data_IF_051165912827
#
_entry.id   IF_051165912827
#
_cell.length_a   1.000
_cell.length_b   1.000
_cell.length_c   1.000
_cell.angle_alpha   90.00
_cell.angle_beta   90.00
_cell.angle_gamma   90.00
#
_symmetry.space_group_name_H-M   'P 1'
#
loop_
_entity.id
_entity.type
_entity.pdbx_description
1 polymer ?
#
# COMPACT_ATOMS: atom_id res chain seq x y z
N UNK A 1 17.75 8.33 -3.97
CA UNK A 1 17.04 8.88 -2.80
C UNK A 1 16.90 9.90 -3.37
N UNK A 2 15.18 10.25 -3.44
CA UNK A 2 15.27 11.85 -4.29
C UNK A 2 13.99 12.52 -3.03
N UNK A 3 14.06 13.83 -3.03
CA UNK A 3 12.99 14.63 -2.37
C UNK A 3 11.74 14.43 -2.15
N UNK A 4 10.98 14.12 -3.48
CA UNK A 4 10.06 13.52 -4.07
C UNK A 4 9.78 11.80 -3.54
N UNK A 5 10.24 11.00 -3.41
CA UNK A 5 10.24 10.27 -2.72
C UNK A 5 10.63 9.59 -1.07
N UNK A 6 10.86 11.25 -0.60
CA UNK A 6 10.43 11.10 0.67
C UNK A 6 9.36 11.90 1.04
N UNK A 7 9.24 12.72 0.14
CA UNK A 7 7.66 13.49 0.30
C UNK A 7 6.38 12.57 0.18
N UNK A 8 6.92 11.49 -0.73
CA UNK A 8 5.81 10.11 -0.57
C UNK A 8 5.39 9.75 0.87
N UNK A 9 6.90 9.26 1.38
CA UNK A 9 6.35 8.47 2.82
C UNK A 9 6.04 9.57 3.21
N UNK A 10 6.45 11.03 3.72
CA UNK A 10 5.69 11.75 4.46
C UNK A 10 4.17 11.75 4.52
N UNK A 11 4.02 12.04 3.09
CA UNK A 11 2.74 12.24 2.88
C UNK A 11 2.03 11.04 3.24
N UNK A 12 1.93 9.54 2.84
CA UNK A 12 1.72 8.58 3.49
C UNK A 12 1.50 8.62 5.11
N UNK A 13 2.75 8.58 5.97
CA UNK A 13 2.40 8.81 7.48
C UNK A 13 1.70 10.22 7.85
N UNK A 14 1.42 11.37 7.32
CA UNK A 14 0.90 12.57 7.87
C UNK A 14 -1.29 11.37 7.29
N UNK A 15 -0.93 11.19 6.24
CA UNK A 15 -2.25 10.61 6.04
C UNK A 15 -2.58 9.84 6.84
N UNK A 16 -2.03 8.95 7.11
CA UNK A 16 -2.28 7.76 8.52
C UNK A 16 -2.41 8.94 10.17
N UNK A 17 -1.65 9.91 10.02
CA UNK A 17 -1.96 10.65 11.61
C UNK A 17 -3.64 11.59 11.36
N UNK A 18 -3.34 11.90 10.06
CA UNK A 18 -4.81 13.09 9.92
C UNK A 18 -6.27 12.24 9.87
N UNK A 19 -6.13 11.12 9.28
CA UNK A 19 -7.10 9.71 9.22
C UNK A 19 -7.49 9.13 10.77
N UNK A 20 -6.50 9.45 11.90
CA UNK A 20 -6.46 8.59 13.07
C UNK A 20 -6.10 7.26 12.46
N UNK A 21 -6.26 6.60 11.87
CA UNK A 21 -5.98 4.98 11.73
C UNK A 21 -5.06 4.50 12.90
N UNK A 22 -3.95 5.24 13.53
CA UNK A 22 -3.82 4.56 14.33
C UNK A 22 -4.44 4.28 15.84
N UNK A 23 -5.36 5.29 15.97
CA UNK A 23 -6.44 5.13 17.26
C UNK A 23 -7.20 4.04 16.48
N UNK A 24 -8.15 3.89 15.46
CA UNK A 24 -8.65 3.33 15.01
C UNK A 24 -7.90 1.30 15.30
N UNK A 25 -7.06 1.07 14.74
CA UNK A 25 -6.32 0.01 14.79
C UNK A 25 -6.32 -0.15 16.24
N UNK A 26 -5.85 0.66 16.91
CA UNK A 26 -5.19 0.64 18.42
C UNK A 26 -6.78 -0.04 19.30
N UNK A 27 -8.07 0.59 19.09
CA UNK A 27 -9.43 -0.11 19.65
C UNK A 27 -9.57 -1.24 19.02
N UNK A 28 -9.48 -1.64 17.96
CA UNK A 28 -9.17 -2.74 16.97
C UNK A 28 -8.54 -3.84 18.21
N UNK A 29 -7.31 -3.53 18.01
CA UNK A 29 -6.22 -4.76 18.99
C UNK A 29 -7.15 -4.93 20.21
N UNK A 30 -7.41 -3.98 20.99
CA UNK A 30 -8.16 -4.07 22.13
C UNK A 30 -9.10 -5.35 22.02
N UNK A 31 -10.32 -4.64 21.09
CA UNK A 31 -11.24 -5.51 21.23
C UNK A 31 -10.72 -7.16 20.48
N UNK A 32 -9.65 -7.38 20.02
CA UNK A 32 -9.43 -8.45 19.68
C UNK A 32 -8.90 -8.80 20.85
N UNK A 33 -8.33 -8.67 21.72
CA UNK A 33 -7.20 -9.18 22.96
C UNK A 33 -8.30 -9.55 23.99
N UNK A 34 -9.65 -8.55 23.77
CA UNK A 34 -10.37 -9.37 24.88
C UNK A 34 -10.96 -10.43 24.27
N UNK A 35 -11.62 -10.42 23.25
CA UNK A 35 -11.88 -11.62 22.43
C UNK A 35 -11.16 -13.06 23.03
N UNK A 36 -9.85 -12.89 22.38
CA UNK A 36 -8.86 -14.07 22.82
C UNK A 36 -9.11 -14.36 24.30
N UNK A 37 -8.48 -12.98 25.13
CA UNK A 37 -8.97 -13.67 26.70
C UNK A 37 -10.09 -14.84 27.08
N UNK A 38 -11.50 -13.98 26.38
CA UNK A 38 -12.65 -14.69 26.74
C UNK A 38 -12.37 -15.79 26.31
N UNK A 39 -12.11 -16.15 24.68
CA UNK A 39 -11.57 -17.52 24.31
C UNK A 39 -11.10 -18.63 25.07
N UNK A 40 -10.11 -18.04 25.47
CA UNK A 40 -8.80 -18.88 26.64
C UNK A 40 -9.63 -19.07 28.09
N UNK A 41 -10.49 -18.40 28.03
CA UNK A 41 -11.00 -18.45 29.66
C UNK A 41 -11.97 -19.40 29.34
N UNK A 42 -12.56 -19.47 28.15
CA UNK A 42 -13.64 -20.57 28.08
C UNK A 42 -13.21 -22.00 27.93
N UNK A 43 -12.25 -21.65 27.09
CA UNK A 43 -11.58 -23.59 27.05
C UNK A 43 -10.94 -23.88 28.18
N UNK A 44 -10.28 -23.16 29.39
CA UNK A 44 -9.63 -23.48 30.54
C UNK A 44 -10.91 -23.77 31.24
N UNK A 45 -12.14 -23.37 31.45
CA UNK A 45 -13.11 -23.82 32.12
C UNK A 45 -13.59 -25.00 31.45
N UNK A 46 -13.11 -26.04 30.19
CA UNK A 46 -13.66 -27.11 29.65
C UNK A 46 -15.03 -27.61 29.00
N UNK A 47 -15.22 -25.66 28.53
CA UNK A 47 -16.10 -25.62 27.81
C UNK A 47 -15.75 -26.20 26.31
N UNK A 48 -16.35 -26.94 25.60
CA UNK A 48 -15.82 -27.27 24.34
C UNK A 48 -15.84 -25.83 23.13
N UNK A 49 -16.97 -24.94 23.60
CA UNK A 49 -16.82 -23.95 22.72
C UNK A 49 -15.09 -22.86 22.33
N UNK A 50 -14.34 -23.22 23.10
CA UNK A 50 -12.75 -22.61 23.08
C UNK A 50 -12.66 -22.45 21.65
N UNK A 51 -12.81 -23.84 20.92
CA UNK A 51 -12.15 -24.16 19.80
C UNK A 51 -12.77 -23.00 18.93
N UNK A 52 -14.47 -23.56 18.64
CA UNK A 52 -14.89 -22.56 17.81
C UNK A 52 -14.70 -20.81 17.68
N UNK A 53 -14.92 -20.39 18.98
CA UNK A 53 -14.38 -18.90 19.29
C UNK A 53 -13.21 -18.91 18.68
N UNK A 54 -12.10 -19.64 18.78
CA UNK A 54 -10.72 -19.30 18.17
C UNK A 54 -10.97 -19.34 16.39
N UNK A 55 -11.93 -20.28 16.22
CA UNK A 55 -11.83 -20.42 14.64
C UNK A 55 -12.88 -19.05 14.25
N UNK A 56 -13.49 -18.51 14.85
CA UNK A 56 -14.11 -17.28 14.64
C UNK A 56 -13.29 -16.18 14.62
N UNK A 57 -12.59 -16.00 15.66
CA UNK A 57 -11.23 -15.12 15.31
C UNK A 57 -10.52 -14.94 14.77
N UNK A 58 -10.29 -16.38 14.10
CA UNK A 58 -9.07 -16.61 12.96
C UNK A 58 -9.95 -16.28 11.70
N UNK A 59 -11.38 -16.26 11.62
CA UNK A 59 -11.77 -15.90 10.24
C UNK A 59 -12.29 -14.18 10.54
N UNK A 60 -12.53 -13.89 11.56
CA UNK A 60 -12.24 -12.76 11.38
C UNK A 60 -11.49 -11.96 11.39
N UNK A 61 -9.99 -12.49 11.49
CA UNK A 61 -8.68 -11.43 11.17
C UNK A 61 -8.60 -11.59 9.87
N UNK A 62 -8.81 -12.45 9.23
CA UNK A 62 -8.44 -12.64 7.48
C UNK A 62 -9.87 -12.13 6.90
N UNK A 63 -11.16 -11.96 7.05
CA UNK A 63 -12.29 -11.73 6.54
C UNK A 63 -12.40 -9.78 7.00
N UNK A 64 -12.25 -9.56 7.89
CA UNK A 64 -12.30 -8.06 8.52
C UNK A 64 -11.24 -7.40 8.73
N UNK A 65 -10.27 -7.88 9.42
CA UNK A 65 -9.18 -6.99 10.06
C UNK A 65 -8.05 -7.18 8.56
N UNK A 66 -7.52 -7.53 7.89
CA UNK A 66 -7.05 -7.45 6.53
C UNK A 66 -7.44 -6.19 5.45
N UNK A 67 -8.79 -6.73 5.26
CA UNK A 67 -9.49 -5.89 4.22
C UNK A 67 -8.94 -4.21 4.92
N UNK A 68 -9.18 -4.54 6.11
CA UNK A 68 -9.57 -2.97 6.77
C UNK A 68 -8.09 -2.13 6.77
N UNK A 69 -7.13 -3.10 6.92
CA UNK A 69 -6.01 -2.84 6.91
C UNK A 69 -5.05 -1.98 5.42
N UNK A 70 -5.91 -2.91 4.33
CA UNK A 70 -5.72 -2.58 3.28
C UNK A 70 -6.52 -1.39 2.67
N UNK A 71 -7.62 -1.24 3.23
CA UNK A 71 -8.44 -0.19 2.93
C UNK A 71 -7.75 1.14 3.55
N UNK A 72 -7.08 1.28 5.03
CA UNK A 72 -6.14 2.17 5.07
C UNK A 72 -5.49 2.81 4.78
N UNK A 73 -4.44 1.76 3.99
CA UNK A 73 -3.52 1.63 3.62
C UNK A 73 -3.46 2.47 2.06
N UNK A 74 -5.04 2.03 1.39
CA UNK A 74 -4.88 2.87 0.07
C UNK A 74 -5.53 4.15 0.68
N UNK A 75 -6.35 4.28 2.00
CA UNK A 75 -6.67 5.91 1.61
C UNK A 75 -5.35 6.73 2.33
N UNK A 76 -4.25 5.81 3.04
CA UNK A 76 -3.33 6.92 3.03
C UNK A 76 -2.39 7.53 1.89
N UNK A 77 -2.66 6.25 1.00
CA UNK A 77 -1.72 6.79 -0.51
C UNK A 77 -2.41 7.31 -1.01
N UNK A 78 -3.51 7.76 -1.24
CA UNK A 78 -4.41 8.80 -1.75
C UNK A 78 -4.54 9.92 -1.40
N UNK A 79 -4.49 10.42 -0.19
CA UNK A 79 -4.46 11.50 0.40
C UNK A 79 -2.94 11.69 0.60
N UNK A 80 -1.61 11.05 1.15
CA UNK A 80 -0.79 11.08 1.18
C UNK A 80 0.08 12.08 -0.82
N UNK A 81 -0.63 11.02 -1.77
CA UNK A 81 -0.22 11.56 -3.34
C UNK A 81 -0.67 12.66 -3.19
N UNK A 82 -2.00 12.98 -2.91
CA UNK A 82 -2.40 14.77 -3.01
C UNK A 82 -1.70 15.90 -2.48
N UNK A 83 -1.67 15.72 -0.69
CA UNK A 83 -0.68 16.18 0.22
C UNK A 83 0.92 16.40 -0.58
N UNK A 84 1.92 15.60 -1.22
CA UNK A 84 3.33 15.75 -1.84
C UNK A 84 2.81 16.50 -3.04
N UNK A 85 2.07 16.47 -3.45
CA UNK A 85 1.48 17.14 -5.30
C UNK A 85 1.34 18.65 -4.69
N UNK A 86 0.18 18.73 -3.94
CA UNK A 86 0.24 20.43 -3.32
C UNK A 86 1.52 21.08 -2.65
N UNK A 87 2.11 20.27 -2.48
CA UNK A 87 3.10 20.75 -1.72
C UNK A 87 4.49 20.92 -2.56
N UNK A 88 4.16 20.39 -3.90
CA UNK A 88 4.89 20.68 -4.80
C UNK A 88 6.00 19.61 -5.14
N UNK A 89 5.92 18.60 -4.63
CA UNK A 89 6.75 17.19 -4.72
C UNK A 89 5.84 16.41 -5.66
N UNK A 90 7.08 16.12 -7.22
CA UNK A 90 6.27 15.10 -8.23
C UNK A 90 5.95 13.97 -7.89
N UNK A 91 4.40 14.15 -7.76
CA UNK A 91 3.47 12.57 -7.61
C UNK A 91 4.43 11.10 -8.77
N UNK A 92 5.03 11.52 -9.51
CA UNK A 92 4.89 10.57 -10.57
C UNK A 92 6.62 9.77 -9.62
N UNK A 93 6.68 10.02 -8.57
CA UNK A 93 8.17 10.04 -8.14
C UNK A 93 7.22 8.67 -7.28
N UNK A 94 6.06 8.51 -6.48
CA UNK A 94 5.56 7.59 -5.62
C UNK A 94 5.34 6.35 -6.02
N UNK A 95 5.00 5.86 -7.35
CA UNK A 95 5.45 4.81 -8.33
C UNK A 95 6.50 4.06 -7.75
N UNK A 96 7.37 4.16 -8.81
CA UNK A 96 9.06 3.43 -8.90
C UNK A 96 9.31 3.66 -7.44
N UNK A 97 9.01 5.02 -6.35
CA UNK A 97 9.28 4.46 -4.86
C UNK A 97 8.93 3.61 -4.67
N UNK A 98 7.26 3.35 -4.54
CA UNK A 98 6.85 2.14 -3.62
C UNK A 98 7.44 0.59 -4.29
N UNK A 99 7.63 0.77 -5.88
CA UNK A 99 8.14 -0.69 -6.81
C UNK A 99 9.80 -0.66 -5.77
N UNK A 100 10.43 0.38 -5.51
CA UNK A 100 11.63 0.24 -4.96
C UNK A 100 11.99 -0.55 -3.61
N UNK A 101 10.74 0.12 -2.91
CA UNK A 101 10.39 -0.11 -1.58
C UNK A 101 9.90 -1.83 -1.64
N UNK A 102 9.27 -2.02 -2.17
CA UNK A 102 8.90 -3.80 -2.51
C UNK A 102 9.86 -4.63 -2.55
N UNK A 103 11.12 -4.14 -3.39
CA UNK A 103 12.12 -4.81 -3.24
C UNK A 103 11.90 -5.71 -4.47
N UNK A 104 10.64 -5.62 -5.38
CA UNK A 104 10.28 -6.34 -6.62
C UNK A 104 10.20 -5.56 -7.99
N UNK A 105 10.64 -5.92 -8.98
CA UNK A 105 10.43 -5.44 -10.10
C UNK A 105 9.27 -5.75 -10.78
N UNK A 106 8.25 -4.88 -11.30
CA UNK A 106 6.79 -4.90 -11.63
C UNK A 106 6.67 -5.90 -12.41
N UNK A 107 7.48 -6.50 -13.78
CA UNK A 107 7.20 -7.34 -14.06
C UNK A 107 7.45 -8.99 -12.68
N UNK A 108 7.82 -8.99 -11.83
CA UNK A 108 8.07 -10.14 -10.63
C UNK A 108 6.93 -10.19 -9.69
N UNK A 109 5.61 -9.00 -9.73
CA UNK A 109 5.20 -8.73 -8.50
C UNK A 109 4.37 -10.02 -8.75
N UNK A 110 3.47 -10.65 -9.39
CA UNK A 110 2.44 -11.38 -9.01
C UNK A 110 2.76 -12.77 -9.25
N UNK A 111 3.49 -12.96 -8.84
CA UNK A 111 4.40 -14.49 -9.25
C UNK A 111 5.36 -14.83 -7.79
N UNK A 112 6.69 -14.47 -8.32
CA UNK A 112 7.45 -14.77 -7.57
C UNK A 112 8.18 -14.00 -5.99
N UNK A 113 7.76 -12.67 -5.75
CA UNK A 113 8.28 -12.00 -5.05
C UNK A 113 7.73 -12.34 -3.49
N UNK A 114 6.69 -13.23 -3.02
CA UNK A 114 6.76 -13.46 -1.47
C UNK A 114 7.67 -14.96 -1.15
N UNK A 115 8.77 -15.01 -1.90
CA UNK A 115 9.45 -15.90 -1.85
C UNK A 115 11.45 -15.39 -1.61
N UNK A 116 11.06 -13.93 -1.53
CA UNK A 116 12.51 -13.42 -0.94
C UNK A 116 12.33 -12.94 -0.38
N UNK A 117 13.05 -13.33 1.06
CA UNK A 117 12.92 -13.21 2.25
C UNK A 117 14.30 -12.39 2.59
N UNK A 118 14.68 -11.58 1.93
CA UNK A 118 15.59 -10.53 2.42
C UNK A 118 15.35 -9.44 2.96
N UNK A 119 15.54 -9.30 4.39
CA UNK A 119 15.11 -8.14 4.96
C UNK A 119 14.14 -7.12 4.97
N UNK A 120 12.87 -7.55 4.70
CA UNK A 120 11.81 -6.38 4.30
C UNK A 120 11.86 -5.39 5.31
N UNK A 121 12.39 -4.07 5.03
CA UNK A 121 12.02 -3.29 5.88
C UNK A 121 11.52 -3.07 7.09
N UNK A 122 11.68 -2.57 8.02
CA UNK A 122 10.68 -3.01 8.93
C UNK A 122 9.37 -1.98 8.89
N UNK A 123 9.54 -0.83 8.03
CA UNK A 123 8.19 0.06 7.70
C UNK A 123 7.57 -1.02 6.67
N UNK A 124 8.06 -1.64 5.80
CA UNK A 124 6.79 -2.27 4.62
C UNK A 124 6.07 -3.95 5.96
N UNK A 125 6.44 -4.05 7.00
CA UNK A 125 6.36 -4.78 7.44
C UNK A 125 4.54 -4.44 8.57
N UNK A 126 4.61 -2.76 8.41
CA UNK A 126 3.56 -2.43 8.79
C UNK A 126 3.20 -1.59 7.64
N UNK A 127 3.75 -1.24 6.67
CA UNK A 127 2.67 -0.63 5.17
C UNK A 127 2.99 -1.82 4.22
N UNK A 128 2.52 -2.67 3.92
CA UNK A 128 2.75 -4.03 3.16
C UNK A 128 2.39 -3.12 1.75
N UNK A 129 3.24 -2.98 0.68
CA UNK A 129 2.89 -2.97 -0.66
C UNK A 129 2.37 -4.28 -1.31
N UNK A 130 1.71 -3.95 -2.19
CA UNK A 130 0.72 -4.78 -3.14
C UNK A 130 0.67 -4.31 -4.47
N UNK A 131 0.64 -4.97 -5.34
CA UNK A 131 0.33 -4.79 -7.05
C UNK A 131 -1.00 -3.82 -7.01
N UNK A 132 -1.75 -4.08 -5.86
CA UNK A 132 -3.24 -3.22 -5.51
C UNK A 132 -3.16 -1.61 -5.84
N UNK A 133 -1.79 -1.76 -4.53
CA UNK A 133 -1.41 -0.38 -4.33
C UNK A 133 -1.25 0.55 -5.48
N UNK A 134 0.23 -0.36 -6.20
CA UNK A 134 0.77 0.31 -7.04
C UNK A 134 -0.36 0.89 -8.01
N UNK A 135 -1.33 -0.02 -8.91
CA UNK A 135 -1.94 0.05 -10.09
C UNK A 135 -3.03 1.45 -9.35
N UNK A 136 -3.14 1.64 -8.09
CA UNK A 136 -4.41 2.87 -7.55
C UNK A 136 -3.78 3.48 -7.19
N UNK A 137 -2.17 4.00 -7.00
CA UNK A 137 -1.21 5.29 -6.92
C UNK A 137 -1.73 5.76 -8.91
N UNK A 138 -1.31 4.68 -9.91
CA UNK A 138 -1.40 5.15 -10.96
C UNK A 138 -2.39 5.84 -11.86
N UNK A 139 -3.35 4.88 -11.22
CA UNK A 139 -5.21 5.38 -11.35
C UNK A 139 -5.19 7.24 -10.81
N UNK A 140 -4.87 7.33 -9.52
CA UNK A 140 -4.69 8.81 -9.19
C UNK A 140 -3.84 9.59 -9.88
N UNK A 141 -2.97 8.98 -10.36
CA UNK A 141 -1.77 10.14 -10.80
C UNK A 141 -2.37 11.23 -11.86
N UNK A 142 -3.69 11.18 -12.70
CA UNK A 142 -3.31 12.26 -13.39
C UNK A 142 -4.43 13.60 -12.57
N UNK A 143 -5.11 12.98 -11.38
CA UNK A 143 -5.53 14.19 -10.38
C UNK A 143 -4.53 14.97 -9.37
N UNK A 144 -4.02 13.63 -9.07
CA UNK A 144 -2.40 14.20 -8.28
C UNK A 144 -1.56 15.04 -9.10
N UNK A 145 -1.16 15.42 -10.59
CA UNK A 145 -0.78 16.18 -11.44
C UNK A 145 -1.26 17.43 -11.47
N UNK A 146 -2.56 17.38 -11.42
CA UNK A 146 -3.30 18.99 -11.54
C UNK A 146 -3.04 19.52 -10.54
N UNK A 147 -3.04 18.59 -9.14
CA UNK A 147 -2.34 19.08 -7.73
C UNK A 147 -0.63 20.20 -7.88
N UNK A 148 -0.33 19.36 -8.41
CA UNK A 148 1.17 19.21 -8.74
C UNK A 148 1.20 20.70 -9.71
N UNK A 149 0.66 20.63 -10.64
CA UNK A 149 0.94 22.21 -11.48
C UNK A 149 0.50 23.30 -11.14
N UNK A 150 -0.48 23.22 -10.08
CA UNK A 150 -1.34 24.34 -9.86
C UNK A 150 -0.32 24.72 -8.29
N UNK A 151 0.38 24.07 -7.87
CA UNK A 151 1.76 24.40 -6.89
C UNK A 151 2.93 24.85 -8.01
N UNK A 152 2.85 24.84 -9.03
CA UNK A 152 4.03 25.55 -10.18
C UNK A 152 4.96 23.91 -10.41
N UNK A 153 4.40 23.19 -10.19
CA UNK A 153 5.07 21.87 -10.91
C UNK A 153 5.42 21.87 -12.27
N UNK A 154 6.36 21.55 -12.78
CA UNK A 154 6.28 21.00 -14.13
C UNK A 154 5.62 20.01 -14.81
N UNK A 155 5.15 20.58 -15.89
CA UNK A 155 4.15 19.03 -16.63
C UNK A 155 5.05 18.08 -17.21
N UNK A 156 5.01 17.08 -17.41
CA UNK A 156 5.90 15.78 -17.63
C UNK A 156 6.17 16.39 -19.41
N UNK A 157 7.28 15.98 -19.99
CA UNK A 157 7.59 16.22 -20.87
C UNK A 157 6.50 15.46 -21.78
N UNK A 158 6.79 16.11 -23.32
CA UNK A 158 5.54 15.48 -23.97
C UNK A 158 6.20 14.10 -24.41
N UNK A 159 5.38 13.18 -24.42
CA UNK A 159 6.00 11.63 -24.48
C UNK A 159 6.69 11.89 -26.04
N UNK A 160 8.05 11.50 -25.72
CA UNK A 160 8.77 10.98 -27.50
C UNK A 160 8.11 10.05 -28.25
N UNK A 161 8.17 10.52 -29.60
CA UNK A 161 7.47 9.56 -30.93
C UNK A 161 7.84 8.21 -30.50
N UNK A 162 6.62 7.41 -30.39
CA UNK A 162 7.12 6.09 -30.10
C UNK A 162 7.64 5.55 -31.45
N UNK A 163 9.13 5.14 -31.31
CA UNK A 163 9.47 4.37 -32.13
C UNK A 163 9.78 2.36 -32.16
N UNK A 164 8.51 2.29 -32.67
CA UNK A 164 8.65 1.03 -32.48
C UNK A 164 9.78 -0.21 -32.42
N UNK A 165 9.82 -0.81 -31.26
CA UNK A 165 11.32 -1.84 -31.00
C UNK A 165 11.22 -2.87 -31.91
N UNK A 166 10.58 -2.88 -32.82
CA UNK A 166 10.58 -4.48 -34.11
C UNK A 166 10.83 -3.31 -35.54
N UNK A 167 11.83 -3.90 -35.87
CA UNK A 167 12.37 -2.88 -37.37
C UNK A 167 10.85 -4.45 -38.44
N UNK A 168 10.93 -4.01 -39.47
CA UNK A 168 9.87 -4.35 -40.44
C UNK A 168 10.25 -5.90 -40.43
N UNK A 169 9.18 -6.76 -40.63
CA UNK A 169 9.65 -8.11 -40.31
C UNK A 169 9.99 -8.60 -41.59
N UNK A 170 10.69 -9.90 -41.89
CA UNK A 170 11.45 -10.37 -43.00
C UNK A 170 10.42 -10.74 -43.95
N UNK A 171 10.19 -10.06 -45.20
CA UNK A 171 9.18 -10.47 -46.19
C UNK A 171 9.49 -11.72 -46.54
N UNK A 172 8.68 -12.87 -46.45
CA UNK A 172 8.66 -14.41 -46.62
C UNK A 172 9.04 -14.18 -48.69
N UNK A 173 9.91 -14.95 -48.62
CA UNK A 173 10.88 -15.28 -50.20
C UNK A 173 9.78 -16.34 -50.60
#
# INVERSE_FOLDING_TARGET
KTDAGLATVMGHEMAHALQRHGVERMSRSIIDQIAQLGAIGAAASGHSSGGAIQGLLGAYGVNVSLPFNRKQESEADYIGLRLMSQAGYDPREAVPFWERMSGCPRQMIDKLCFRSQHAIPEFLSTHPSDVTRINQLETWLPEAMRYYQAAGGTPPPAPAPYKPAIGPLPQAS
#
